data_IF_907009069089
#
_entry.id   IF_907009069089
#
_cell.length_a   1.000
_cell.length_b   1.000
_cell.length_c   1.000
_cell.angle_alpha   90.00
_cell.angle_beta   90.00
_cell.angle_gamma   90.00
#
_symmetry.space_group_name_H-M   'P 1'
#
loop_
_entity.id
_entity.type
_entity.pdbx_description
1 polymer ?
#
# COMPACT_ATOMS: atom_id res chain seq x y z
N UNK A 1 -26.49 81.91 -24.03
CA UNK A 1 -25.67 82.95 -23.18
C UNK A 1 -24.10 81.63 -23.58
N UNK A 2 -23.02 82.72 -24.29
CA UNK A 2 -21.52 82.06 -23.72
C UNK A 2 -20.89 82.89 -24.62
N UNK A 3 -21.19 84.81 -23.57
CA UNK A 3 -20.60 85.65 -23.77
C UNK A 3 -19.64 86.15 -23.27
N UNK A 4 -18.58 85.05 -22.82
CA UNK A 4 -16.94 85.50 -22.20
C UNK A 4 -15.84 84.53 -23.33
N UNK A 5 -14.84 84.47 -23.95
CA UNK A 5 -14.34 83.34 -24.67
C UNK A 5 -13.14 83.44 -23.92
N UNK A 6 -11.53 82.43 -23.24
CA UNK A 6 -10.62 83.25 -23.01
C UNK A 6 -9.58 83.33 -24.62
N UNK A 7 -8.62 84.16 -23.60
CA UNK A 7 -7.92 84.48 -24.70
C UNK A 7 -6.85 83.56 -25.36
N UNK A 8 -6.85 82.86 -26.77
CA UNK A 8 -6.17 82.01 -27.59
C UNK A 8 -4.86 81.36 -27.09
N UNK A 9 -3.87 82.32 -26.23
CA UNK A 9 -3.03 82.40 -25.85
C UNK A 9 -3.01 81.24 -24.11
N UNK A 10 -4.13 81.38 -23.70
CA UNK A 10 -4.50 80.68 -22.48
C UNK A 10 -4.66 79.19 -22.87
N UNK A 11 -5.61 79.14 -23.86
CA UNK A 11 -6.08 77.79 -24.62
C UNK A 11 -5.04 77.25 -25.25
N UNK A 12 -4.23 77.67 -26.00
CA UNK A 12 -2.96 77.24 -25.92
C UNK A 12 -2.05 76.09 -25.42
N UNK A 13 -1.98 77.17 -23.98
CA UNK A 13 -0.67 76.78 -22.66
C UNK A 13 -1.92 75.66 -22.36
N UNK A 14 -2.80 75.73 -22.01
CA UNK A 14 -3.92 74.49 -21.31
C UNK A 14 -3.87 73.36 -22.26
N UNK A 15 -3.93 73.38 -23.47
CA UNK A 15 -3.71 72.38 -24.63
C UNK A 15 -3.02 71.68 -24.61
N UNK A 16 -1.41 72.33 -24.76
CA UNK A 16 0.16 71.63 -24.49
C UNK A 16 0.46 71.19 -23.02
N UNK A 17 -0.38 71.72 -22.22
CA UNK A 17 0.09 71.43 -20.65
C UNK A 17 -0.97 69.69 -20.60
N UNK A 18 -2.24 69.65 -21.36
CA UNK A 18 -2.78 68.87 -20.92
C UNK A 18 -2.31 67.57 -22.17
N UNK A 19 -1.82 67.74 -23.03
CA UNK A 19 -1.30 66.93 -24.22
C UNK A 19 0.04 66.55 -23.44
N UNK A 20 1.49 67.41 -22.73
CA UNK A 20 1.65 66.47 -22.26
C UNK A 20 1.57 65.29 -20.97
N UNK A 21 0.30 66.61 -20.46
CA UNK A 21 0.16 65.19 -19.48
C UNK A 21 -0.40 63.63 -20.05
N UNK A 22 -0.86 63.24 -20.87
CA UNK A 22 -1.82 62.80 -21.62
C UNK A 22 -0.39 62.13 -22.43
N UNK A 23 0.47 62.59 -22.92
CA UNK A 23 1.85 61.99 -23.51
C UNK A 23 2.65 61.09 -22.32
N UNK A 24 2.78 61.74 -21.20
CA UNK A 24 3.76 61.69 -20.21
C UNK A 24 3.02 60.01 -19.57
N UNK A 25 1.67 60.48 -19.29
CA UNK A 25 0.72 59.38 -18.33
C UNK A 25 0.91 57.87 -19.50
N UNK A 26 0.39 58.16 -21.43
CA UNK A 26 0.59 57.16 -22.07
C UNK A 26 1.99 56.51 -22.44
N UNK A 27 3.15 57.14 -22.01
CA UNK A 27 4.54 56.61 -22.21
C UNK A 27 4.50 55.63 -21.40
N UNK A 28 4.17 55.97 -19.98
CA UNK A 28 4.20 55.08 -18.28
C UNK A 28 3.15 54.02 -18.58
N UNK A 29 2.01 53.81 -19.66
CA UNK A 29 1.25 52.56 -19.26
C UNK A 29 1.65 52.23 -20.22
N UNK A 30 3.10 52.34 -21.86
CA UNK A 30 3.59 51.62 -22.18
C UNK A 30 4.69 50.97 -21.63
N UNK A 31 5.40 51.29 -21.11
CA UNK A 31 6.21 51.30 -20.24
C UNK A 31 6.19 50.03 -19.70
N UNK A 32 5.16 50.19 -18.40
CA UNK A 32 4.89 49.15 -17.78
C UNK A 32 4.26 47.94 -18.59
N UNK A 33 3.57 48.39 -19.52
CA UNK A 33 3.39 46.64 -20.42
C UNK A 33 3.98 46.02 -20.88
N UNK A 34 5.23 47.15 -21.38
CA UNK A 34 6.59 46.07 -22.03
C UNK A 34 7.48 45.70 -20.63
N UNK A 35 7.66 46.48 -19.27
CA UNK A 35 7.87 45.46 -18.31
C UNK A 35 7.03 44.40 -18.17
N UNK A 36 5.76 44.74 -17.65
CA UNK A 36 4.61 43.13 -17.55
C UNK A 36 5.17 41.96 -19.00
N UNK A 37 5.41 42.40 -19.86
CA UNK A 37 5.85 41.19 -20.92
C UNK A 37 6.92 40.54 -21.14
N UNK A 38 8.30 41.17 -20.63
CA UNK A 38 9.35 40.72 -20.20
C UNK A 38 9.25 40.04 -18.26
N UNK A 39 8.73 40.72 -17.98
CA UNK A 39 8.51 39.70 -16.84
C UNK A 39 7.71 38.31 -16.80
N UNK A 40 6.75 38.49 -17.65
CA UNK A 40 6.21 37.31 -18.06
C UNK A 40 6.55 36.12 -18.95
N UNK A 41 7.67 36.62 -20.19
CA UNK A 41 8.76 35.96 -20.59
C UNK A 41 9.88 35.34 -19.81
N UNK A 42 10.09 36.18 -18.52
CA UNK A 42 11.46 35.62 -17.39
C UNK A 42 11.43 34.58 -16.98
N UNK A 43 9.33 35.04 -16.46
CA UNK A 43 8.74 33.72 -15.42
C UNK A 43 8.68 32.37 -16.03
N UNK A 44 8.78 32.43 -17.84
CA UNK A 44 8.00 31.16 -18.46
C UNK A 44 9.04 30.37 -18.71
N UNK A 45 10.23 31.20 -18.85
CA UNK A 45 11.88 30.73 -18.93
C UNK A 45 12.01 29.84 -17.69
N UNK A 46 12.19 30.24 -16.42
CA UNK A 46 12.38 29.98 -15.32
C UNK A 46 11.49 28.63 -15.06
N UNK A 47 9.88 28.95 -15.39
CA UNK A 47 9.50 27.81 -14.77
C UNK A 47 10.04 26.22 -15.87
N UNK A 48 9.63 26.71 -17.10
CA UNK A 48 10.44 26.00 -17.90
C UNK A 48 11.91 25.09 -17.76
N UNK A 49 12.94 26.38 -17.22
CA UNK A 49 14.15 25.24 -16.80
C UNK A 49 13.75 24.86 -15.17
N UNK A 50 12.67 24.78 -14.26
CA UNK A 50 12.32 24.43 -12.74
C UNK A 50 11.79 22.86 -13.42
N UNK A 51 11.00 23.05 -14.34
CA UNK A 51 10.42 21.90 -15.16
C UNK A 51 11.53 20.98 -15.65
N UNK A 52 12.73 21.35 -16.29
CA UNK A 52 13.57 20.74 -17.32
C UNK A 52 14.14 19.93 -15.81
N UNK A 53 14.82 20.39 -14.73
CA UNK A 53 15.21 19.88 -13.69
C UNK A 53 14.51 18.60 -13.15
N UNK A 54 13.44 18.91 -12.83
CA UNK A 54 12.49 18.28 -11.99
C UNK A 54 12.03 17.05 -13.16
N UNK A 55 12.25 17.37 -14.39
CA UNK A 55 12.03 16.31 -15.46
C UNK A 55 13.21 15.48 -15.47
N UNK A 56 14.46 15.95 -15.43
CA UNK A 56 15.84 15.38 -15.58
C UNK A 56 15.99 14.54 -14.03
N UNK A 57 15.53 15.03 -12.62
CA UNK A 57 15.53 14.61 -11.78
C UNK A 57 14.46 13.44 -11.86
N UNK A 58 13.27 13.40 -11.97
CA UNK A 58 12.73 12.13 -12.10
C UNK A 58 13.20 10.94 -13.03
N UNK A 59 13.65 11.55 -13.92
CA UNK A 59 14.07 10.80 -15.22
C UNK A 59 15.49 10.18 -15.02
N UNK A 60 16.63 10.88 -13.86
CA UNK A 60 17.92 10.91 -13.94
C UNK A 60 17.82 9.32 -12.11
N UNK A 61 16.72 10.05 -11.40
CA UNK A 61 16.23 9.53 -9.88
C UNK A 61 15.10 8.46 -9.95
N UNK A 62 14.39 8.24 -10.77
CA UNK A 62 13.70 6.69 -11.39
C UNK A 62 14.30 6.45 -12.67
N UNK A 63 15.02 7.05 -13.66
CA UNK A 63 15.54 6.85 -15.15
C UNK A 63 16.55 6.95 -15.37
N UNK A 64 18.18 6.92 -14.31
CA UNK A 64 19.04 6.42 -14.11
C UNK A 64 19.01 4.72 -14.39
N UNK A 65 17.96 3.88 -14.09
CA UNK A 65 17.07 2.67 -14.46
C UNK A 65 16.84 2.55 -15.78
N UNK A 66 16.95 3.76 -16.61
CA UNK A 66 15.77 3.89 -17.35
C UNK A 66 15.85 4.72 -18.96
N UNK A 67 16.86 4.75 -19.87
CA UNK A 67 16.99 5.18 -21.11
C UNK A 67 16.68 4.05 -22.07
N UNK A 68 16.03 3.28 -21.96
CA UNK A 68 16.30 1.90 -22.90
C UNK A 68 14.37 1.34 -22.90
N UNK A 69 14.10 1.39 -24.10
CA UNK A 69 12.59 0.70 -24.37
C UNK A 69 12.77 -0.52 -23.63
N UNK A 70 14.08 -1.29 -23.19
CA UNK A 70 14.16 -2.40 -22.36
C UNK A 70 13.43 -2.13 -21.06
N UNK A 71 13.62 -0.56 -20.52
CA UNK A 71 13.16 -0.09 -18.99
C UNK A 71 11.74 -0.31 -18.75
N UNK A 72 11.05 0.38 -20.05
CA UNK A 72 9.63 0.49 -19.47
C UNK A 72 9.29 -1.12 -19.24
N UNK A 73 9.73 -1.70 -20.63
CA UNK A 73 9.73 -3.38 -20.16
C UNK A 73 10.42 -3.81 -19.01
N UNK A 74 11.60 -3.25 -18.72
CA UNK A 74 11.83 -4.00 -17.14
C UNK A 74 10.91 -3.57 -16.15
N UNK A 75 10.45 -2.32 -16.19
CA UNK A 75 9.92 -1.63 -15.10
C UNK A 75 8.34 -3.08 -14.85
N UNK A 76 7.86 -2.89 -16.55
CA UNK A 76 7.11 -4.04 -16.70
C UNK A 76 7.29 -5.20 -15.70
N UNK A 77 8.42 -5.81 -16.29
CA UNK A 77 8.72 -7.18 -16.30
C UNK A 77 9.17 -7.22 -14.45
N UNK A 78 9.86 -6.30 -14.11
CA UNK A 78 9.87 -6.73 -12.56
C UNK A 78 8.99 -6.69 -11.71
N UNK A 79 8.01 -5.41 -12.06
CA UNK A 79 6.46 -5.30 -11.47
C UNK A 79 6.38 -6.32 -11.54
N UNK A 80 6.00 -7.10 -12.77
CA UNK A 80 5.48 -8.07 -12.95
C UNK A 80 5.87 -9.70 -12.43
N UNK A 81 6.97 -9.39 -12.75
CA UNK A 81 7.94 -10.59 -11.89
C UNK A 81 7.70 -10.60 -10.30
N UNK A 82 8.05 -9.49 -9.25
CA UNK A 82 7.58 -8.83 -8.39
C UNK A 82 6.09 -9.82 -7.73
N UNK A 83 5.02 -9.03 -8.42
CA UNK A 83 3.55 -9.80 -8.59
C UNK A 83 3.48 -11.10 -8.74
N UNK A 84 3.79 -11.57 -9.80
CA UNK A 84 4.20 -13.43 -9.67
C UNK A 84 4.81 -13.77 -8.82
N UNK A 85 5.74 -13.65 -8.35
CA UNK A 85 6.67 -14.12 -7.35
C UNK A 85 5.79 -14.02 -5.93
N UNK A 86 5.13 -12.85 -5.84
CA UNK A 86 4.26 -12.83 -4.61
C UNK A 86 3.27 -13.07 -4.75
N UNK A 87 2.19 -13.73 -5.77
CA UNK A 87 1.69 -14.78 -6.62
C UNK A 87 2.03 -15.86 -5.99
N UNK A 88 2.90 -16.16 -6.58
CA UNK A 88 3.36 -17.74 -6.30
C UNK A 88 3.82 -18.17 -4.84
N UNK A 89 4.21 -17.30 -4.17
CA UNK A 89 4.47 -17.20 -2.62
C UNK A 89 3.41 -17.16 -1.99
N UNK A 90 2.09 -16.46 -2.48
CA UNK A 90 0.67 -16.19 -1.66
C UNK A 90 0.19 -18.05 -2.14
N UNK A 91 0.33 -18.58 -3.25
CA UNK A 91 -0.30 -19.62 -3.39
C UNK A 91 0.45 -20.66 -2.52
N UNK A 92 1.77 -20.46 -2.51
CA UNK A 92 2.07 -21.66 -1.48
C UNK A 92 2.16 -21.57 -0.26
N UNK A 93 1.72 -20.49 0.56
CA UNK A 93 1.52 -20.07 2.21
C UNK A 93 0.39 -20.82 1.83
N UNK A 94 -0.89 -20.19 1.04
CA UNK A 94 -2.03 -20.93 1.47
C UNK A 94 -2.34 -22.32 1.17
N UNK A 95 -1.56 -23.30 0.27
CA UNK A 95 -1.00 -24.40 0.15
C UNK A 95 -1.23 -24.62 1.59
N UNK A 96 0.23 -24.10 2.02
CA UNK A 96 1.13 -25.18 3.28
C UNK A 96 -0.20 -24.70 4.71
N UNK A 97 -0.88 -23.64 4.73
CA UNK A 97 -1.97 -23.34 5.66
C UNK A 97 -3.35 -24.41 5.48
N UNK A 98 -3.39 -24.65 4.48
CA UNK A 98 -4.55 -25.82 4.16
C UNK A 98 -3.84 -27.12 4.52
N UNK A 99 -2.88 -27.67 4.11
CA UNK A 99 -1.99 -28.66 4.96
C UNK A 99 -1.84 -28.71 6.79
N UNK A 100 -1.57 -27.95 6.88
CA UNK A 100 -1.13 -27.47 8.50
C UNK A 100 -2.33 -28.05 9.11
N UNK A 101 -3.52 -26.82 8.60
CA UNK A 101 -4.84 -27.19 9.43
C UNK A 101 -5.18 -28.57 8.91
N UNK A 102 -4.82 -29.35 8.48
CA UNK A 102 -5.38 -30.55 8.20
C UNK A 102 -4.66 -31.64 9.04
N UNK A 103 -3.19 -31.23 9.18
CA UNK A 103 -2.52 -31.95 10.16
C UNK A 103 -3.07 -31.91 11.39
N UNK A 104 -3.34 -30.82 11.87
CA UNK A 104 -3.80 -30.30 12.70
C UNK A 104 -4.96 -30.74 13.57
N UNK A 105 -6.22 -31.01 12.92
CA UNK A 105 -7.25 -31.82 12.43
C UNK A 105 -6.95 -33.33 12.95
N UNK A 106 -5.35 -33.61 12.56
CA UNK A 106 -5.57 -35.14 12.56
C UNK A 106 -5.29 -35.65 13.68
N UNK A 107 -3.96 -34.71 14.36
CA UNK A 107 -3.29 -34.75 15.44
C UNK A 107 -4.81 -34.78 16.80
N UNK A 108 -5.31 -34.09 16.70
CA UNK A 108 -6.57 -33.29 17.42
C UNK A 108 -7.65 -34.48 17.51
N UNK A 109 -7.77 -35.26 16.82
CA UNK A 109 -8.63 -36.58 16.39
C UNK A 109 -8.02 -38.06 17.08
N UNK A 110 -6.66 -38.07 16.64
CA UNK A 110 -5.63 -38.70 17.12
C UNK A 110 -5.81 -39.12 19.10
N UNK A 111 -5.15 -37.45 19.49
CA UNK A 111 -5.12 -37.11 20.90
C UNK A 111 -6.50 -37.96 21.50
N UNK A 112 -7.79 -37.31 20.78
CA UNK A 112 -8.76 -37.79 21.40
C UNK A 112 -9.50 -39.41 21.69
N UNK A 113 -8.58 -39.79 20.86
CA UNK A 113 -8.83 -41.22 20.66
C UNK A 113 -7.87 -41.97 21.73
N UNK A 114 -7.01 -41.48 21.86
CA UNK A 114 -5.55 -42.05 22.80
C UNK A 114 -6.10 -41.32 24.44
N UNK A 115 -7.13 -40.66 24.67
CA UNK A 115 -7.19 -40.29 25.87
C UNK A 115 -8.39 -40.54 26.07
N UNK A 116 -9.47 -41.27 25.09
CA UNK A 116 -10.41 -42.43 25.41
C UNK A 116 -10.05 -43.95 25.38
N UNK A 117 -8.84 -44.16 24.74
CA UNK A 117 -8.15 -45.42 25.21
C UNK A 117 -7.17 -45.94 26.06
N UNK A 118 -6.90 -44.89 26.61
CA UNK A 118 -5.80 -44.57 28.10
C UNK A 118 -6.83 -44.60 29.13
N UNK A 119 -8.08 -44.09 29.31
CA UNK A 119 -8.94 -44.13 30.86
C UNK A 119 -10.00 -45.52 30.03
N UNK A 120 -10.05 -46.40 29.27
CA UNK A 120 -10.70 -47.86 29.45
C UNK A 120 -9.50 -48.59 29.72
N UNK A 121 -8.58 -48.67 28.97
CA UNK A 121 -7.38 -49.41 30.16
C UNK A 121 -7.00 -49.13 31.26
N UNK A 122 -7.09 -47.92 31.48
CA UNK A 122 -6.95 -48.15 33.42
C UNK A 122 -8.08 -48.70 34.17
N UNK A 123 -9.43 -48.09 33.56
CA UNK A 123 -10.74 -49.10 34.03
C UNK A 123 -10.26 -50.48 33.78
N UNK A 124 -10.07 -50.92 33.13
CA UNK A 124 -9.28 -52.56 32.63
C UNK A 124 -8.50 -52.88 33.11
N UNK A 125 -7.80 -52.48 34.02
CA UNK A 125 -6.91 -52.93 34.56
C UNK A 125 -6.83 -52.90 35.90
N UNK A 126 -7.76 -51.79 36.25
CA UNK A 126 -8.63 -52.02 37.89
C UNK A 126 -9.47 -53.53 38.19
N UNK A 127 -10.52 -53.52 37.08
CA UNK A 127 -11.21 -54.50 37.15
C UNK A 127 -10.16 -55.97 37.47
N UNK A 128 -9.36 -56.04 36.46
CA UNK A 128 -8.73 -57.18 36.10
C UNK A 128 -7.62 -57.41 37.45
N UNK A 129 -7.21 -56.28 38.12
CA UNK A 129 -6.58 -56.34 39.23
C UNK A 129 -7.36 -57.06 40.65
N UNK A 130 -8.62 -56.36 40.84
CA UNK A 130 -9.42 -56.58 41.59
C UNK A 130 -10.11 -58.34 41.26
N UNK A 131 -10.13 -58.58 40.25
CA UNK A 131 -10.37 -59.98 39.63
C UNK A 131 -9.25 -60.73 40.03
N UNK A 132 -8.18 -60.80 39.86
CA UNK A 132 -6.77 -61.45 40.24
C UNK A 132 -7.31 -61.17 41.98
N UNK A 133 -7.29 -60.28 42.34
CA UNK A 133 -7.18 -60.35 44.14
C UNK A 133 -8.30 -61.13 44.77
N UNK A 134 -9.58 -61.06 43.64
CA UNK A 134 -11.02 -62.41 44.41
C UNK A 134 -10.04 -63.36 44.28
N UNK A 135 -9.46 -63.95 43.18
CA UNK A 135 -9.08 -65.25 43.48
C UNK A 135 -8.69 -65.79 44.71
N UNK A 136 -8.01 -65.08 45.67
CA UNK A 136 -7.08 -65.33 47.02
C UNK A 136 -8.08 -66.48 47.84
N UNK A 137 -9.04 -67.00 47.40
CA UNK A 137 -9.97 -67.57 48.25
C UNK A 137 -10.29 -68.75 47.48
N UNK A 138 -9.98 -68.73 46.15
CA UNK A 138 -10.25 -70.07 45.70
C UNK A 138 -9.64 -70.85 44.56
N UNK A 139 -8.26 -70.25 44.40
CA UNK A 139 -7.26 -70.66 43.73
C UNK A 139 -5.90 -70.91 44.46
N UNK A 140 -5.39 -72.25 44.45
CA UNK A 140 -4.24 -72.58 44.99
C UNK A 140 -2.92 -71.43 45.25
N UNK A 141 -3.12 -70.86 44.44
CA UNK A 141 -1.77 -69.64 43.93
C UNK A 141 -2.34 -68.63 44.21
N UNK A 142 -1.54 -67.22 44.84
CA UNK A 142 -2.24 -65.95 44.62
C UNK A 142 -1.30 -65.51 43.41
N UNK A 143 -1.56 -64.59 42.82
CA UNK A 143 -0.51 -63.59 41.96
C UNK A 143 -1.13 -61.78 42.91
N UNK A 144 -0.18 -61.51 43.17
CA UNK A 144 0.33 -60.64 43.50
C UNK A 144 0.90 -59.44 42.32
N UNK A 145 -0.68 -58.73 41.55
CA UNK A 145 -0.32 -57.74 40.72
C UNK A 145 -0.22 -56.04 41.87
N UNK A 146 0.14 -55.04 40.90
CA UNK A 146 -0.23 -53.90 41.74
C UNK A 146 -0.12 -52.97 40.41
N UNK A 147 -1.35 -52.07 40.14
CA UNK A 147 -1.26 -50.80 39.27
C UNK A 147 -0.88 -49.96 39.07
N UNK A 148 -0.19 -49.31 38.98
CA UNK A 148 1.08 -48.30 38.38
C UNK A 148 -0.03 -46.95 38.34
N UNK A 149 -0.44 -46.53 39.30
CA UNK A 149 -1.37 -44.86 39.09
C UNK A 149 0.11 -43.85 38.92
N UNK A 150 0.92 -43.79 38.93
CA UNK A 150 1.90 -42.41 39.23
C UNK A 150 2.08 -42.54 37.48
N UNK A 151 1.86 -43.70 36.46
CA UNK A 151 2.62 -43.76 35.23
C UNK A 151 1.29 -42.80 34.73
N UNK A 152 -0.05 -43.39 34.79
CA UNK A 152 -1.43 -42.96 34.42
C UNK A 152 -1.59 -41.60 34.54
N UNK A 153 -1.01 -40.74 35.13
CA UNK A 153 -1.63 -39.64 36.05
C UNK A 153 -0.11 -38.29 34.92
N UNK A 154 0.76 -38.95 34.66
CA UNK A 154 2.19 -38.71 33.82
C UNK A 154 1.54 -38.59 32.43
N UNK A 155 0.94 -39.67 32.05
CA UNK A 155 0.36 -39.69 30.62
C UNK A 155 -0.56 -38.42 30.07
N UNK A 156 -2.21 -38.50 31.75
CA UNK A 156 -2.74 -37.49 31.41
C UNK A 156 -1.80 -35.96 31.33
N UNK A 157 -0.87 -35.60 32.38
CA UNK A 157 -0.33 -34.26 31.81
C UNK A 157 -0.16 -33.74 30.66
N UNK A 158 0.79 -35.27 30.38
CA UNK A 158 1.42 -35.29 28.85
C UNK A 158 0.21 -34.76 27.87
N UNK A 159 -1.00 -35.56 27.70
CA UNK A 159 -1.84 -35.02 26.98
C UNK A 159 -2.67 -33.68 27.22
N UNK A 160 -2.30 -33.48 28.61
CA UNK A 160 -2.79 -32.00 28.63
C UNK A 160 -1.66 -30.72 28.18
N UNK A 161 -0.53 -30.84 28.54
CA UNK A 161 0.36 -30.00 27.94
C UNK A 161 -0.12 -30.13 26.64
N UNK A 162 -0.28 -30.80 25.68
CA UNK A 162 -0.31 -30.85 24.33
C UNK A 162 -0.98 -30.18 23.47
N UNK A 163 -2.34 -30.09 24.73
CA UNK A 163 -3.32 -29.04 24.15
C UNK A 163 -3.54 -27.92 24.75
N UNK A 164 -2.80 -27.49 25.40
CA UNK A 164 -2.39 -25.67 25.62
C UNK A 164 -1.36 -25.22 24.02
N UNK A 165 -0.73 -25.44 23.46
CA UNK A 165 0.50 -25.86 22.48
C UNK A 165 -0.35 -25.65 21.19
N UNK A 166 -1.75 -26.85 21.14
CA UNK A 166 -2.29 -26.38 19.73
C UNK A 166 -3.84 -25.46 19.99
N UNK A 167 -3.71 -25.13 21.02
CA UNK A 167 -4.83 -24.20 20.69
C UNK A 167 -4.70 -22.78 20.84
N UNK A 168 -3.20 -22.16 20.92
CA UNK A 168 -2.59 -21.08 21.10
C UNK A 168 -2.62 -20.39 19.78
N UNK A 169 -2.43 -20.88 18.39
CA UNK A 169 -2.56 -20.56 17.28
C UNK A 169 -3.59 -19.71 16.90
N UNK A 170 -4.00 -18.80 17.39
CA UNK A 170 -4.78 -18.28 16.71
C UNK A 170 -5.02 -17.69 15.02
N UNK A 171 -6.36 -17.34 14.63
CA UNK A 171 -6.92 -17.78 13.36
C UNK A 171 -5.50 -16.75 12.32
N UNK A 172 -4.91 -17.73 11.73
CA UNK A 172 -3.80 -17.08 11.00
C UNK A 172 -4.72 -15.82 9.91
N UNK A 173 -3.92 -14.83 10.28
CA UNK A 173 -4.21 -13.60 9.15
C UNK A 173 -4.40 -13.90 7.99
N UNK A 174 -5.59 -13.22 7.54
CA UNK A 174 -6.17 -13.25 6.09
C UNK A 174 -5.01 -12.52 5.30
N UNK A 175 -4.60 -13.28 4.38
CA UNK A 175 -3.50 -12.55 3.60
C UNK A 175 -3.50 -11.40 2.76
N UNK A 176 -3.35 -10.59 2.49
CA UNK A 176 -3.91 -9.87 1.65
C UNK A 176 -3.08 -9.53 0.52
N UNK A 177 -3.25 -9.43 -0.77
CA UNK A 177 -2.80 -9.11 -1.93
C UNK A 177 -2.45 -7.58 -2.19
N UNK A 178 -1.60 -7.42 -2.65
CA UNK A 178 -1.10 -5.68 -3.60
C UNK A 178 -1.40 -6.06 -4.75
N UNK A 179 -2.10 -5.04 -5.21
CA UNK A 179 -2.89 -5.06 -6.64
C UNK A 179 -1.92 -3.58 -7.41
N UNK A 180 -1.68 -3.27 -8.82
CA UNK A 180 -1.43 -2.18 -8.92
C UNK A 180 -2.64 -1.92 -10.32
N UNK A 181 -3.14 -0.97 -10.20
CA UNK A 181 -4.48 -0.34 -10.85
C UNK A 181 -4.13 0.44 -11.52
N UNK A 182 -4.17 1.08 -12.74
CA UNK A 182 -4.37 2.24 -13.43
C UNK A 182 -5.24 3.69 -12.60
N UNK A 183 -4.66 4.28 -12.68
CA UNK A 183 -5.46 5.68 -12.11
C UNK A 183 -6.09 6.67 -13.35
N UNK A 184 -7.44 6.09 -13.83
CA UNK A 184 -7.99 7.22 -14.82
C UNK A 184 -7.67 8.93 -14.60
N UNK A 185 -7.12 9.09 -15.47
CA UNK A 185 -6.54 10.51 -15.54
C UNK A 185 -8.09 11.55 -14.92
N UNK A 186 -9.27 11.37 -15.29
CA UNK A 186 -10.58 12.09 -14.84
C UNK A 186 -10.12 12.34 -13.36
N UNK A 187 -10.30 12.36 -12.55
CA UNK A 187 -10.11 12.36 -11.11
C UNK A 187 -8.43 13.25 -10.27
N UNK A 188 -7.46 12.88 -11.18
CA UNK A 188 -6.01 13.57 -10.69
C UNK A 188 -6.24 14.65 -11.62
N UNK A 189 -6.59 15.19 -12.62
CA UNK A 189 -6.11 16.95 -13.22
C UNK A 189 -7.83 17.57 -12.10
N UNK A 190 -6.81 18.24 -11.09
CA UNK A 190 -7.20 19.44 -10.76
C UNK A 190 -7.32 20.43 -11.57
N UNK A 191 -8.19 21.28 -11.83
CA UNK A 191 -8.68 21.78 -12.49
C UNK A 191 -7.66 23.47 -12.43
N UNK A 192 -6.86 23.47 -11.28
CA UNK A 192 -5.77 24.20 -11.28
C UNK A 192 -4.89 24.12 -11.97
N UNK A 193 -4.24 23.27 -13.09
CA UNK A 193 -3.26 23.45 -13.89
C UNK A 193 -3.23 23.58 -15.33
N UNK A 194 -4.51 23.66 -15.69
CA UNK A 194 -4.72 23.58 -17.19
C UNK A 194 -4.98 24.98 -17.42
N UNK A 195 -4.43 26.12 -16.82
CA UNK A 195 -4.36 27.55 -16.88
C UNK A 195 -2.98 28.40 -16.69
N UNK A 196 -2.23 27.80 -17.51
CA UNK A 196 -0.77 28.25 -17.71
C UNK A 196 -0.66 28.67 -18.77
N UNK A 197 -0.13 30.31 -19.14
CA UNK A 197 -0.66 31.16 -20.45
C UNK A 197 0.43 30.63 -21.29
N UNK A 198 -0.44 30.39 -22.47
CA UNK A 198 -0.11 29.97 -23.96
C UNK A 198 0.68 30.95 -24.48
N UNK A 199 2.40 30.25 -24.43
CA UNK A 199 2.65 31.37 -25.69
C UNK A 199 3.12 30.56 -26.93
N UNK A 200 2.00 30.60 -27.62
CA UNK A 200 2.24 30.16 -29.12
C UNK A 200 1.77 28.61 -28.95
N UNK A 201 2.22 27.76 -29.96
CA UNK A 201 1.71 25.98 -30.47
C UNK A 201 2.53 25.37 -29.09
N UNK A 202 2.97 26.17 -28.14
CA UNK A 202 3.40 25.01 -27.19
C UNK A 202 2.52 25.05 -25.89
N UNK A 203 1.96 23.75 -25.49
CA UNK A 203 1.18 23.71 -24.16
C UNK A 203 2.11 23.26 -23.39
N UNK A 204 2.44 23.77 -22.22
CA UNK A 204 3.06 23.59 -20.92
C UNK A 204 2.43 22.36 -20.23
N UNK A 205 2.22 21.43 -21.00
CA UNK A 205 1.13 20.36 -20.66
C UNK A 205 2.71 19.24 -19.87
N UNK A 206 3.99 19.49 -19.80
CA UNK A 206 4.98 18.55 -19.50
C UNK A 206 4.55 17.58 -18.67
N UNK A 207 3.27 17.01 -18.17
CA UNK A 207 2.98 15.84 -17.63
C UNK A 207 2.11 15.01 -18.01
N UNK A 208 1.51 15.32 -19.47
CA UNK A 208 0.57 13.85 -19.95
C UNK A 208 1.16 13.02 -20.12
N UNK A 209 2.92 12.71 -20.50
CA UNK A 209 3.02 12.09 -21.10
C UNK A 209 3.26 10.67 -19.61
N UNK A 210 2.67 10.67 -18.52
CA UNK A 210 2.73 9.44 -17.38
C UNK A 210 1.41 9.59 -16.69
N UNK A 211 1.28 8.09 -16.71
CA UNK A 211 0.69 7.39 -16.58
C UNK A 211 0.37 7.50 -14.82
N UNK A 212 -0.46 7.01 -14.03
CA UNK A 212 -0.44 7.39 -12.84
C UNK A 212 -1.04 5.71 -12.38
N UNK A 213 -0.16 5.01 -11.34
CA UNK A 213 -0.93 3.87 -11.08
C UNK A 213 -0.95 4.03 -9.54
N UNK A 214 -2.16 3.54 -9.10
CA UNK A 214 -2.29 3.27 -7.50
C UNK A 214 -2.14 1.64 -7.30
N UNK A 215 -1.59 1.74 -5.99
CA UNK A 215 -1.48 0.68 -5.55
C UNK A 215 -2.60 0.56 -4.60
N UNK A 216 -3.10 -0.93 -4.49
CA UNK A 216 -4.20 -1.25 -3.49
C UNK A 216 -4.14 -2.52 -3.10
N UNK A 217 -4.13 -2.30 -1.30
CA UNK A 217 -3.93 -3.67 -0.77
C UNK A 217 -5.77 -3.99 -0.99
N UNK A 218 -5.97 -5.24 -1.41
CA UNK A 218 -7.04 -5.90 -1.38
C UNK A 218 -7.11 -7.62 -0.65
N UNK A 219 -8.20 -7.68 -0.23
CA UNK A 219 -8.31 -9.13 0.26
C UNK A 219 -8.50 -10.35 -0.41
#
# INVERSE_FOLDING_TARGET
QASTCPSGCRMQGLINTADRTFFNRVNKICQFLQENENNTEHANNATSEAYAVIRKNVIQNYGKCCTHLVCFLFILVTGIKYVEKAEELYKNITVLKQQTAALAKKIRTLRSIIQQQVNEIHKTEVDIDIKIRACKGSCAKLFVYRIDRESYLTLDKHLSQFDSITKEKGKPAELRVVKMRPINEATLLSKVYTSLPRKGNMVLNHLEDIEPYQLALEN
#
